data_IF_800680435756
#
_entry.id   IF_800680435756
#
_cell.length_a   1.000
_cell.length_b   1.000
_cell.length_c   1.000
_cell.angle_alpha   90.00
_cell.angle_beta   90.00
_cell.angle_gamma   90.00
#
_symmetry.space_group_name_H-M   'P 1'
#
loop_
_entity.id
_entity.type
_entity.pdbx_description
1 polymer ?
#
# COMPACT_ATOMS: atom_id res chain seq x y z
N UNK A 1 -19.31 -9.98 11.52
CA UNK A 1 -17.81 -9.91 11.74
C UNK A 1 -16.74 -10.06 10.64
N UNK A 2 -16.44 -9.01 10.16
CA UNK A 2 -15.24 -9.32 9.14
C UNK A 2 -14.66 -7.70 8.91
N UNK A 3 -14.70 -6.60 10.03
CA UNK A 3 -14.09 -5.41 9.58
C UNK A 3 -12.86 -5.21 10.57
N UNK A 4 -12.52 -6.01 11.40
CA UNK A 4 -11.58 -5.41 12.06
C UNK A 4 -9.90 -6.35 11.60
N UNK A 5 -9.62 -7.59 10.79
CA UNK A 5 -9.22 -7.85 9.91
C UNK A 5 -8.67 -6.92 8.59
N UNK A 6 -9.55 -6.22 8.51
CA UNK A 6 -8.77 -5.43 6.70
C UNK A 6 -8.01 -3.89 7.82
N UNK A 7 -8.75 -3.65 8.92
CA UNK A 7 -7.91 -2.45 8.90
C UNK A 7 -6.67 -2.71 10.06
N UNK A 8 -6.47 -3.97 10.51
CA UNK A 8 -5.16 -4.15 10.62
C UNK A 8 -4.12 -4.35 9.71
N UNK A 9 -4.49 -5.33 8.73
CA UNK A 9 -3.89 -5.01 6.78
C UNK A 9 -3.12 -3.74 6.37
N UNK A 10 -4.28 -2.95 6.53
CA UNK A 10 -4.75 -1.28 6.09
C UNK A 10 -3.26 -0.44 7.22
N UNK A 11 -3.39 -0.88 7.99
CA UNK A 11 -2.07 -0.40 9.18
C UNK A 11 -0.93 -0.98 9.01
N UNK A 12 -0.94 -2.48 8.81
CA UNK A 12 0.53 -2.72 8.57
C UNK A 12 1.11 -2.25 7.18
N UNK A 13 0.32 -2.32 6.11
CA UNK A 13 0.88 -1.77 4.87
C UNK A 13 1.03 -0.22 4.80
N UNK A 14 0.73 0.56 5.92
CA UNK A 14 0.59 2.13 5.97
C UNK A 14 2.17 2.02 6.22
N UNK A 15 2.11 1.36 7.60
CA UNK A 15 3.67 1.17 8.47
C UNK A 15 4.91 0.74 7.35
N UNK A 16 4.53 0.04 6.57
CA UNK A 16 5.51 -0.71 6.13
C UNK A 16 5.84 0.57 4.65
N UNK A 17 4.80 0.89 4.34
CA UNK A 17 5.35 2.34 3.22
C UNK A 17 5.93 3.24 3.88
N UNK A 18 5.46 3.91 5.37
CA UNK A 18 6.00 4.61 5.85
C UNK A 18 7.47 4.27 6.08
N UNK A 19 8.07 3.29 6.73
CA UNK A 19 9.35 3.27 6.49
C UNK A 19 10.34 3.14 5.56
N UNK A 20 9.27 2.55 4.22
CA UNK A 20 10.30 2.61 3.32
C UNK A 20 10.54 4.27 2.60
N UNK A 21 9.50 4.90 2.73
CA UNK A 21 9.88 6.55 2.23
C UNK A 21 11.07 7.59 3.28
N UNK A 22 10.60 6.60 4.60
CA UNK A 22 11.46 7.06 6.19
C UNK A 22 11.64 6.20 6.76
N UNK A 23 13.27 5.71 6.08
CA UNK A 23 14.10 4.64 7.02
C UNK A 23 14.28 5.25 8.10
N UNK A 24 14.89 6.35 8.55
CA UNK A 24 15.20 7.03 9.51
C UNK A 24 14.12 7.42 10.78
N UNK A 25 12.80 7.55 10.20
CA UNK A 25 11.96 7.50 11.15
C UNK A 25 10.74 6.78 11.33
N UNK A 26 10.03 6.85 12.70
CA UNK A 26 9.22 5.69 13.20
C UNK A 26 7.93 6.23 13.01
N UNK A 27 7.29 5.02 12.54
CA UNK A 27 5.65 5.25 12.97
C UNK A 27 4.66 5.21 13.91
N UNK A 28 5.05 4.71 15.34
CA UNK A 28 4.51 4.89 16.22
C UNK A 28 5.45 5.96 17.19
N UNK A 29 4.73 6.92 18.12
CA UNK A 29 5.88 7.91 19.12
C UNK A 29 6.03 6.93 20.29
N UNK A 30 7.30 6.80 20.34
CA UNK A 30 7.91 6.28 21.22
C UNK A 30 7.88 4.64 21.42
N UNK A 31 8.79 4.09 21.62
CA UNK A 31 9.78 3.11 21.92
C UNK A 31 11.30 3.35 21.70
N UNK A 32 12.14 4.00 22.56
CA UNK A 32 13.33 4.33 22.59
C UNK A 32 14.54 4.19 22.07
N UNK A 33 13.86 4.95 20.56
CA UNK A 33 15.29 5.42 19.98
C UNK A 33 15.94 6.70 20.68
N UNK A 34 16.72 6.54 21.24
CA UNK A 34 18.24 7.80 21.44
C UNK A 34 18.01 8.72 20.64
N UNK A 35 18.20 8.07 19.18
CA UNK A 35 18.33 9.09 17.79
C UNK A 35 16.96 9.78 17.99
N UNK A 36 17.31 10.79 17.09
CA UNK A 36 16.27 12.08 17.07
C UNK A 36 15.05 11.63 15.85
N UNK A 37 15.50 10.11 15.51
CA UNK A 37 13.64 10.07 14.37
C UNK A 37 12.39 10.41 14.96
N UNK A 38 12.46 11.31 13.94
CA UNK A 38 10.74 12.27 13.95
C UNK A 38 9.84 10.79 14.34
N UNK A 39 8.72 11.00 14.45
CA UNK A 39 7.55 9.77 14.80
C UNK A 39 7.10 10.64 13.38
N UNK A 40 5.97 9.34 12.97
CA UNK A 40 4.71 9.95 12.05
C UNK A 40 4.03 10.75 13.01
N UNK A 41 3.65 12.31 12.04
CA UNK A 41 2.25 12.78 12.62
C UNK A 41 0.97 12.56 12.36
N UNK A 42 0.06 12.96 12.91
CA UNK A 42 -1.43 12.38 13.08
C UNK A 42 -1.68 12.85 11.58
N UNK A 43 -0.91 13.87 10.77
CA UNK A 43 -1.37 13.77 9.13
C UNK A 43 -0.65 12.50 8.14
N UNK A 44 0.41 12.28 8.25
CA UNK A 44 1.14 11.16 7.52
C UNK A 44 0.71 9.98 8.31
N UNK A 45 0.01 9.59 9.44
CA UNK A 45 -0.46 8.25 9.57
C UNK A 45 -2.06 8.22 8.90
N UNK A 46 -2.43 9.72 8.98
CA UNK A 46 -4.36 9.56 8.40
C UNK A 46 -3.54 8.99 6.58
N UNK A 47 -2.87 9.68 6.26
CA UNK A 47 -2.60 9.89 4.80
C UNK A 47 -2.42 8.80 3.79
N UNK A 48 -1.13 7.73 4.69
CA UNK A 48 -0.73 6.37 4.64
C UNK A 48 -1.75 5.35 5.03
N UNK A 49 -2.33 5.50 6.03
CA UNK A 49 -3.34 4.53 6.28
C UNK A 49 -4.75 4.77 5.07
N UNK A 50 -5.07 5.80 4.66
CA UNK A 50 -5.73 6.29 3.78
C UNK A 50 -5.13 5.43 2.20
N UNK A 51 -4.15 5.61 1.79
CA UNK A 51 -3.22 4.75 0.58
C UNK A 51 -3.45 3.53 0.59
N UNK A 52 -2.95 3.33 2.29
CA UNK A 52 -2.90 1.83 2.45
C UNK A 52 -4.55 1.47 2.04
N UNK A 53 -5.41 1.65 2.42
CA UNK A 53 -6.99 1.05 2.53
C UNK A 53 -7.35 1.52 1.09
N UNK A 54 -6.56 2.54 0.20
CA UNK A 54 -7.39 2.42 -1.34
C UNK A 54 -6.53 1.21 -1.94
N UNK A 55 -5.48 1.02 -1.47
CA UNK A 55 -4.58 -0.03 -2.73
C UNK A 55 -5.31 -1.53 -1.93
N UNK A 56 -5.19 -1.66 -0.85
CA UNK A 56 -6.40 -2.92 -0.52
C UNK A 56 -7.95 -3.34 -1.23
N UNK A 57 -8.58 -1.81 -0.93
CA UNK A 57 -10.26 -1.42 -1.72
C UNK A 57 -10.07 -1.91 -3.07
N UNK A 58 -9.18 -1.71 -3.82
CA UNK A 58 -8.39 -1.96 -5.10
C UNK A 58 -9.03 -3.24 -5.35
N UNK A 59 -10.39 -4.20 -5.68
CA UNK A 59 -10.43 -5.71 -6.35
C UNK A 59 -8.83 -5.60 -7.41
N UNK A 60 -9.19 -6.70 -7.14
CA UNK A 60 -8.06 -7.57 -8.52
C UNK A 60 -8.46 -7.40 -9.74
N UNK A 61 -9.43 -6.57 -10.00
CA UNK A 61 -9.20 -5.85 -11.79
C UNK A 61 -7.87 -5.11 -11.74
N UNK A 62 -6.94 -5.70 -12.09
CA UNK A 62 -5.96 -5.72 -12.77
C UNK A 62 -6.73 -6.30 -13.85
N UNK A 63 -7.16 -5.70 -15.38
CA UNK A 63 -6.98 -6.43 -16.39
C UNK A 63 -5.86 -6.98 -16.71
N UNK A 64 -6.01 -8.26 -16.63
CA UNK A 64 -5.00 -9.55 -16.88
C UNK A 64 -4.86 -8.67 -18.46
N UNK A 65 -3.29 -8.85 -18.65
CA UNK A 65 -2.51 -7.70 -19.09
C UNK A 65 -3.55 -7.93 -20.98
N UNK A 66 -4.02 -7.22 -21.15
CA UNK A 66 -5.35 -7.55 -22.61
C UNK A 66 -4.79 -8.19 -23.43
N UNK A 67 -5.39 -9.82 -23.49
CA UNK A 67 -5.26 -10.39 -25.00
C UNK A 67 -4.28 -9.90 -25.50
N UNK A 68 -2.92 -10.26 -25.76
CA UNK A 68 -1.95 -8.84 -26.68
C UNK A 68 -1.94 -10.13 -27.69
N UNK A 69 -2.82 -10.46 -28.12
CA UNK A 69 -2.90 -11.93 -29.35
C UNK A 69 -4.20 -11.46 -30.43
N UNK A 70 -4.48 -10.48 -30.83
CA UNK A 70 -5.65 -9.99 -31.99
C UNK A 70 -4.25 -9.45 -32.90
N UNK A 71 -4.87 -9.86 -34.16
CA UNK A 71 -3.90 -9.42 -35.12
C UNK A 71 -2.43 -10.58 -35.29
N UNK A 72 -2.91 -11.18 -36.29
CA UNK A 72 -2.82 -11.24 -37.94
C UNK A 72 -3.78 -12.52 -37.91
N UNK A 73 -4.75 -11.56 -38.96
CA UNK A 73 -5.25 -12.25 -39.65
C UNK A 73 -4.05 -12.65 -40.90
N UNK A 74 -3.99 -14.09 -41.48
CA UNK A 74 -3.83 -14.15 -43.06
C UNK A 74 -4.21 -15.90 -43.25
N UNK A 75 -5.96 -15.57 -44.03
CA UNK A 75 -5.89 -16.61 -44.59
C UNK A 75 -5.27 -16.82 -45.58
N UNK A 76 -4.34 -17.80 -46.26
CA UNK A 76 -3.83 -18.06 -47.15
C UNK A 76 -3.94 -19.52 -47.63
N UNK A 77 -4.75 -20.06 -49.04
CA UNK A 77 -4.79 -21.08 -49.29
C UNK A 77 -5.54 -21.84 -48.86
#
# INVERSE_FOLDING_TARGET
MGMEIRTDRAEALAMNLFRRDHPERSWRPGLQDRSRAEAATFEERALYRSFAEAQLAKPLDYPAPAARRERFRFATA
#
